data_IF_954009869321
#
_entry.id   IF_954009869321
#
_cell.length_a   1.000
_cell.length_b   1.000
_cell.length_c   1.000
_cell.angle_alpha   90.00
_cell.angle_beta   90.00
_cell.angle_gamma   90.00
#
_symmetry.space_group_name_H-M   'P 1'
#
loop_
_entity.id
_entity.type
_entity.pdbx_description
1 polymer ?
#
# COMPACT_ATOMS: atom_id res chain seq x y z
N UNK A 1 -14.20 -25.56 -94.61
CA UNK A 1 -14.32 -27.11 -94.51
C UNK A 1 -13.25 -26.93 -93.25
N UNK A 2 -14.49 -27.05 -92.45
CA UNK A 2 -14.17 -27.75 -90.64
C UNK A 2 -13.42 -28.71 -91.32
N UNK A 3 -12.47 -29.26 -91.59
CA UNK A 3 -11.49 -30.56 -91.36
C UNK A 3 -11.65 -30.85 -90.34
N UNK A 4 -12.54 -31.42 -89.17
CA UNK A 4 -12.02 -32.39 -87.90
C UNK A 4 -11.32 -33.40 -88.47
N UNK A 5 -10.30 -33.31 -87.91
CA UNK A 5 -8.71 -34.38 -87.86
C UNK A 5 -8.78 -34.28 -86.42
N UNK A 6 -9.64 -36.16 -85.85
CA UNK A 6 -9.72 -36.37 -84.83
C UNK A 6 -8.23 -36.91 -83.80
N UNK A 7 -6.78 -36.58 -84.73
CA UNK A 7 -5.64 -36.80 -84.20
C UNK A 7 -5.57 -35.71 -83.52
N UNK A 8 -5.50 -34.32 -84.32
CA UNK A 8 -5.82 -33.13 -83.65
C UNK A 8 -6.38 -32.62 -82.66
N UNK A 9 -7.58 -33.14 -82.27
CA UNK A 9 -8.24 -33.25 -81.82
C UNK A 9 -7.76 -33.76 -80.16
N UNK A 10 -7.59 -34.89 -79.92
CA UNK A 10 -7.20 -35.63 -79.15
C UNK A 10 -5.82 -35.25 -78.75
N UNK A 11 -4.89 -34.79 -79.67
CA UNK A 11 -3.54 -33.98 -79.13
C UNK A 11 -3.60 -32.53 -78.38
N UNK A 12 -4.61 -31.48 -78.90
CA UNK A 12 -5.31 -30.36 -78.02
C UNK A 12 -5.67 -31.14 -76.90
N UNK A 13 -6.46 -31.78 -77.00
CA UNK A 13 -7.10 -32.33 -75.07
C UNK A 13 -6.40 -32.63 -74.20
N UNK A 14 -5.21 -34.11 -74.96
CA UNK A 14 -3.97 -34.24 -73.66
C UNK A 14 -2.69 -32.44 -73.64
N UNK A 15 -2.89 -31.98 -74.28
CA UNK A 15 -2.29 -30.87 -74.10
C UNK A 15 -2.74 -29.93 -73.22
N UNK A 16 -4.62 -29.43 -73.29
CA UNK A 16 -5.23 -28.87 -72.57
C UNK A 16 -5.45 -29.35 -70.87
N UNK A 17 -5.36 -31.39 -70.69
CA UNK A 17 -5.60 -31.82 -69.11
C UNK A 17 -3.52 -31.69 -68.96
N UNK A 18 -2.97 -31.31 -69.57
CA UNK A 18 -1.51 -31.32 -69.21
C UNK A 18 -1.25 -30.18 -68.67
N UNK A 19 -2.05 -28.83 -69.40
CA UNK A 19 -1.65 -27.80 -68.69
C UNK A 19 -2.83 -27.46 -67.69
N UNK A 20 -3.99 -27.97 -67.54
CA UNK A 20 -4.64 -27.68 -66.17
C UNK A 20 -4.41 -28.78 -65.46
N UNK A 21 -3.15 -29.33 -65.52
CA UNK A 21 -2.51 -30.03 -64.36
C UNK A 21 -1.34 -29.60 -63.67
N UNK A 22 -0.97 -28.77 -64.78
CA UNK A 22 0.54 -28.19 -64.12
C UNK A 22 0.02 -26.04 -63.37
N UNK A 23 -0.92 -26.15 -64.31
CA UNK A 23 -1.42 -24.94 -63.35
C UNK A 23 -2.34 -25.48 -61.61
N UNK A 24 -2.77 -26.18 -61.40
CA UNK A 24 -3.10 -26.76 -60.78
C UNK A 24 -2.65 -26.53 -59.64
N UNK A 25 -1.00 -27.41 -59.77
CA UNK A 25 -0.08 -27.65 -58.68
C UNK A 25 0.57 -26.47 -58.83
N UNK A 26 0.71 -25.33 -59.30
CA UNK A 26 1.82 -24.39 -59.86
C UNK A 26 1.21 -22.76 -59.55
N UNK A 27 -0.21 -23.00 -59.47
CA UNK A 27 -1.25 -21.47 -59.41
C UNK A 27 -2.07 -21.74 -58.54
N UNK A 28 -3.08 -22.69 -58.70
CA UNK A 28 -4.19 -22.75 -57.81
C UNK A 28 -4.15 -23.49 -56.39
N UNK A 29 -3.55 -24.42 -55.98
CA UNK A 29 -3.39 -24.65 -54.73
C UNK A 29 -2.32 -23.99 -54.03
N UNK A 30 -1.10 -23.34 -54.57
CA UNK A 30 -0.51 -22.04 -53.37
C UNK A 30 -1.10 -20.98 -53.43
N UNK A 31 -2.18 -20.70 -54.58
CA UNK A 31 -3.16 -19.43 -54.04
C UNK A 31 -3.88 -19.75 -53.18
N UNK A 32 -5.04 -20.63 -53.18
CA UNK A 32 -5.45 -21.48 -51.98
C UNK A 32 -5.32 -21.34 -50.94
N UNK A 33 -4.02 -22.04 -50.70
CA UNK A 33 -3.21 -21.98 -49.22
C UNK A 33 -3.14 -20.54 -48.75
N UNK A 34 -2.57 -19.38 -49.35
CA UNK A 34 -2.44 -18.07 -49.09
C UNK A 34 -3.36 -17.71 -48.65
N UNK A 35 -4.48 -17.83 -49.60
CA UNK A 35 -6.24 -17.16 -48.81
C UNK A 35 -6.55 -17.89 -47.68
N UNK A 36 -6.45 -19.32 -47.30
CA UNK A 36 -6.69 -19.89 -45.96
C UNK A 36 -5.61 -19.57 -44.77
N UNK A 37 -3.97 -19.74 -45.45
CA UNK A 37 -3.45 -18.90 -44.16
C UNK A 37 -4.00 -17.59 -44.20
N UNK A 38 -3.88 -16.74 -44.77
CA UNK A 38 -4.79 -15.11 -44.48
C UNK A 38 -5.71 -15.20 -43.13
N UNK A 39 -7.00 -15.73 -44.17
CA UNK A 39 -7.88 -16.22 -43.59
C UNK A 39 -7.85 -16.75 -41.56
N UNK A 40 -6.93 -18.02 -42.16
CA UNK A 40 -6.54 -18.27 -40.26
C UNK A 40 -5.97 -16.85 -39.46
N UNK A 41 -4.96 -16.30 -40.14
CA UNK A 41 -4.37 -15.62 -39.21
C UNK A 41 -5.28 -14.65 -39.08
N UNK A 42 -6.15 -14.06 -39.72
CA UNK A 42 -6.92 -12.76 -39.02
C UNK A 42 -7.90 -13.98 -38.15
N UNK A 43 -8.90 -14.63 -38.26
CA UNK A 43 -9.19 -15.48 -36.94
C UNK A 43 -8.60 -15.48 -36.00
N UNK A 44 -7.57 -15.74 -36.27
CA UNK A 44 -6.29 -15.73 -34.59
C UNK A 44 -6.23 -14.42 -34.17
N UNK A 45 -5.64 -13.58 -34.80
CA UNK A 45 -5.78 -12.20 -34.56
C UNK A 45 -6.62 -11.23 -34.23
N UNK A 46 -8.11 -11.87 -34.58
CA UNK A 46 -9.46 -11.08 -34.08
C UNK A 46 -9.65 -11.80 -32.42
N UNK A 47 -9.36 -13.45 -32.62
CA UNK A 47 -9.62 -13.70 -31.30
C UNK A 47 -8.13 -13.45 -30.12
N UNK A 48 -6.74 -13.63 -30.55
CA UNK A 48 -6.30 -13.05 -29.70
C UNK A 48 -6.17 -11.11 -28.98
N UNK A 49 -7.14 -10.80 -29.79
CA UNK A 49 -6.95 -9.19 -29.61
C UNK A 49 -8.45 -9.22 -28.63
N UNK A 50 -9.66 -9.90 -29.01
CA UNK A 50 -10.58 -10.28 -27.61
C UNK A 50 -9.85 -10.96 -26.88
N UNK A 51 -9.30 -11.67 -26.45
CA UNK A 51 -8.68 -12.26 -25.50
C UNK A 51 -8.08 -11.49 -24.53
N UNK A 52 -7.03 -10.48 -25.55
CA UNK A 52 -6.04 -9.59 -24.81
C UNK A 52 -7.31 -8.66 -24.51
N UNK A 53 -8.33 -8.22 -25.20
CA UNK A 53 -9.19 -6.95 -24.41
C UNK A 53 -10.02 -7.79 -23.19
N UNK A 54 -10.25 -8.69 -23.03
CA UNK A 54 -11.10 -9.41 -21.84
C UNK A 54 -10.03 -9.86 -20.62
N UNK A 55 -8.77 -10.12 -20.94
CA UNK A 55 -7.56 -10.24 -19.91
C UNK A 55 -7.09 -9.02 -19.06
N UNK A 56 -7.18 -7.65 -20.24
CA UNK A 56 -7.34 -5.95 -19.71
C UNK A 56 -8.59 -5.74 -19.08
N UNK A 57 -9.24 -6.11 -19.19
CA UNK A 57 -10.49 -5.93 -18.50
C UNK A 57 -10.16 -6.02 -16.65
N UNK A 58 -10.10 -7.89 -16.53
CA UNK A 58 -10.07 -8.71 -15.94
C UNK A 58 -8.49 -8.37 -14.64
N UNK A 59 -7.38 -8.01 -15.73
CA UNK A 59 -6.03 -7.56 -14.87
C UNK A 59 -6.75 -6.31 -14.46
N UNK A 60 -7.21 -5.43 -15.03
CA UNK A 60 -7.46 -3.87 -13.97
C UNK A 60 -9.01 -3.82 -13.06
N UNK A 61 -9.56 -5.34 -13.28
CA UNK A 61 -10.76 -4.99 -11.79
C UNK A 61 -9.71 -5.84 -10.68
N UNK A 62 -8.68 -6.80 -10.90
CA UNK A 62 -7.74 -6.87 -9.65
C UNK A 62 -7.43 -6.00 -9.12
N UNK A 63 -6.45 -5.43 -10.28
CA UNK A 63 -5.50 -4.07 -9.58
C UNK A 63 -6.73 -3.24 -8.74
N UNK A 64 -7.58 -3.04 -9.54
CA UNK A 64 -8.21 -1.87 -8.31
C UNK A 64 -8.96 -2.45 -6.74
N UNK A 65 -9.51 -3.80 -6.87
CA UNK A 65 -9.73 -4.69 -6.08
C UNK A 65 -8.25 -5.06 -4.90
N UNK A 66 -7.03 -5.01 -5.71
CA UNK A 66 -5.78 -4.83 -4.35
C UNK A 66 -5.61 -3.57 -3.90
N UNK A 67 -5.97 -2.41 -4.69
CA UNK A 67 -5.74 -1.14 -4.07
C UNK A 67 -6.99 -0.83 -3.22
N UNK A 68 -8.49 -0.95 -2.97
CA UNK A 68 -9.05 -1.10 -2.35
C UNK A 68 -8.18 -2.17 -1.16
N UNK A 69 -8.40 -2.71 -1.27
CA UNK A 69 -7.75 -3.62 0.07
C UNK A 69 -6.68 -2.80 0.53
N UNK A 70 -5.27 -2.57 -0.58
CA UNK A 70 -4.10 -2.19 0.54
C UNK A 70 -4.66 -0.87 1.13
N UNK A 71 -5.83 0.22 0.19
CA UNK A 71 -6.47 1.63 1.27
C UNK A 71 -6.97 0.86 2.50
N UNK A 72 -7.75 0.05 2.17
CA UNK A 72 -8.25 -0.27 3.62
C UNK A 72 -7.45 -0.77 4.65
N UNK A 73 -6.55 -1.81 4.63
CA UNK A 73 -5.66 -2.13 5.51
C UNK A 73 -4.80 -0.59 5.92
N UNK A 74 -4.18 -0.21 5.41
CA UNK A 74 -3.56 1.16 5.70
C UNK A 74 -4.26 2.29 6.28
N UNK A 75 -5.68 1.80 6.42
CA UNK A 75 -6.44 3.05 7.23
C UNK A 75 -6.83 1.82 8.46
N UNK A 76 -6.95 1.00 8.43
CA UNK A 76 -6.69 0.02 9.64
C UNK A 76 -6.08 0.39 10.40
N UNK A 77 -4.49 0.11 10.18
CA UNK A 77 -3.25 0.49 10.51
C UNK A 77 -2.84 2.16 11.25
N UNK A 78 -3.40 2.89 10.34
CA UNK A 78 -3.32 4.20 10.78
C UNK A 78 -4.45 4.51 12.01
N UNK A 79 -5.74 3.98 11.65
CA UNK A 79 -6.48 4.18 12.86
C UNK A 79 -6.06 3.37 13.66
N UNK A 80 -5.05 2.14 14.07
CA UNK A 80 -4.75 1.32 15.21
C UNK A 80 -3.24 2.07 15.91
N UNK A 81 -2.34 2.83 15.02
CA UNK A 81 -1.45 3.35 15.70
C UNK A 81 -2.21 4.91 16.28
N UNK A 82 -2.62 5.42 15.71
CA UNK A 82 -3.72 6.47 16.25
C UNK A 82 -4.20 6.12 17.46
N UNK A 83 -5.11 5.04 18.05
CA UNK A 83 -5.54 4.70 19.16
C UNK A 83 -4.52 4.26 20.25
N UNK A 84 -3.87 3.32 19.52
CA UNK A 84 -2.09 3.29 20.52
C UNK A 84 -1.50 4.13 21.10
N UNK A 85 -1.49 5.47 20.45
CA UNK A 85 -0.50 6.49 20.81
C UNK A 85 -1.34 7.28 21.26
N UNK A 86 -3.01 7.66 21.53
CA UNK A 86 -3.98 7.93 21.92
C UNK A 86 -3.75 7.18 23.76
N UNK A 87 -3.86 6.56 23.74
CA UNK A 87 -3.82 5.29 24.76
C UNK A 87 -2.11 5.45 26.06
N UNK A 88 -1.59 5.56 24.86
CA UNK A 88 -0.22 5.48 25.52
C UNK A 88 0.17 7.26 25.84
N UNK A 89 -0.25 7.79 25.38
CA UNK A 89 -0.30 9.49 25.89
C UNK A 89 -1.31 9.62 27.11
N UNK A 90 -2.16 8.89 27.54
CA UNK A 90 -3.19 9.11 28.40
C UNK A 90 -2.20 8.21 29.75
N UNK A 91 -2.44 7.29 29.30
CA UNK A 91 -1.37 6.45 30.42
C UNK A 91 -0.30 7.29 31.02
N UNK A 92 0.68 7.82 30.06
CA UNK A 92 1.83 8.73 30.43
C UNK A 92 1.23 10.19 31.28
N UNK A 93 0.42 10.46 30.88
CA UNK A 93 -0.25 11.60 31.77
C UNK A 93 -0.82 11.14 33.19
N UNK A 94 -1.58 10.07 33.05
CA UNK A 94 -1.80 9.26 34.43
C UNK A 94 -0.41 9.47 34.99
N UNK A 95 -0.23 8.32 34.70
CA UNK A 95 0.93 7.93 35.17
C UNK A 95 1.99 9.78 35.76
N UNK A 96 2.21 10.60 35.00
CA UNK A 96 2.94 11.90 35.50
C UNK A 96 1.55 12.36 36.53
N UNK A 97 0.53 12.83 36.11
CA UNK A 97 -0.23 13.03 37.42
C UNK A 97 -0.26 12.73 38.71
N UNK A 98 -0.47 11.47 39.09
CA UNK A 98 -0.30 10.56 40.31
C UNK A 98 1.36 10.59 40.60
N UNK A 99 2.27 10.38 39.70
CA UNK A 99 3.71 11.06 40.37
C UNK A 99 3.58 12.21 41.02
N UNK A 100 3.42 14.05 40.11
CA UNK A 100 2.92 15.23 40.72
C UNK A 100 2.24 15.05 42.21
N UNK A 101 1.23 14.28 42.12
CA UNK A 101 0.47 14.20 43.63
C UNK A 101 1.29 13.70 44.53
N UNK A 102 1.68 12.59 44.62
CA UNK A 102 2.51 12.25 45.07
C UNK A 102 4.03 13.28 45.99
N UNK A 103 4.43 13.42 45.11
CA UNK A 103 5.58 14.29 45.07
C UNK A 103 5.06 15.62 45.89
N UNK A 104 4.00 16.24 45.64
CA UNK A 104 3.16 17.59 46.18
C UNK A 104 3.12 16.80 47.61
N UNK A 105 2.38 15.74 48.01
CA UNK A 105 2.39 15.43 49.26
C UNK A 105 3.34 14.87 50.31
N UNK A 106 4.56 14.51 49.84
CA UNK A 106 5.73 14.52 50.42
C UNK A 106 6.58 16.20 50.63
N UNK A 107 6.59 16.56 49.43
CA UNK A 107 7.02 17.60 49.92
C UNK A 107 6.00 18.57 51.10
N UNK A 108 4.72 18.45 50.69
CA UNK A 108 3.96 19.15 52.07
C UNK A 108 4.32 18.89 53.29
N UNK A 109 4.73 17.05 53.60
CA UNK A 109 4.76 16.57 54.42
C UNK A 109 6.63 16.88 55.28
N UNK A 110 7.51 17.33 54.17
CA UNK A 110 9.06 17.64 54.36
C UNK A 110 8.94 19.01 54.80
N UNK A 111 8.04 20.08 54.34
CA UNK A 111 7.98 21.29 54.81
C UNK A 111 7.08 21.35 56.41
N UNK A 112 5.76 20.28 56.72
CA UNK A 112 5.59 20.55 58.19
C UNK A 112 6.80 20.01 58.61
N UNK A 113 7.40 19.01 58.78
CA UNK A 113 8.52 18.58 59.54
C UNK A 113 9.37 19.45 59.64
N UNK A 114 10.02 20.42 58.81
CA UNK A 114 11.08 21.44 58.75
C UNK A 114 10.21 22.94 59.46
N UNK A 115 9.22 22.84 59.20
CA UNK A 115 8.21 23.91 60.26
C UNK A 115 8.50 24.00 61.52
N UNK A 116 8.25 22.33 61.86
CA UNK A 116 8.32 21.99 63.21
C UNK A 116 9.86 22.09 64.03
N UNK A 117 10.59 21.29 62.81
CA UNK A 117 11.73 21.71 63.63
C UNK A 117 12.93 22.81 63.65
N UNK A 118 12.29 23.73 62.93
CA UNK A 118 12.51 25.67 62.84
C UNK A 118 11.90 26.46 64.19
N UNK A 119 10.68 25.89 64.21
CA UNK A 119 9.88 26.08 65.74
C UNK A 119 10.44 25.73 66.70
N UNK A 120 10.74 24.42 66.97
CA UNK A 120 11.82 24.04 67.66
C UNK A 120 13.32 24.87 68.17
N UNK A 121 14.21 24.66 67.15
CA UNK A 121 15.16 25.53 66.97
C UNK A 121 15.05 27.28 67.55
N UNK A 122 13.92 27.80 67.05
CA UNK A 122 13.52 29.25 67.52
C UNK A 122 13.45 29.02 69.08
N UNK A 123 12.56 27.95 69.44
CA UNK A 123 12.36 28.24 71.28
C UNK A 123 13.45 27.97 71.77
N UNK A 124 14.43 27.14 71.37
CA UNK A 124 15.57 27.07 71.80
C UNK A 124 16.43 28.06 72.23
N UNK A 125 16.51 28.83 70.91
CA UNK A 125 17.61 30.25 71.14
C UNK A 125 16.46 31.59 71.46
N UNK A 126 15.51 31.31 71.87
CA UNK A 126 14.37 32.48 72.65
C UNK A 126 15.01 32.86 74.06
N UNK A 127 15.90 31.91 74.75
CA UNK A 127 16.38 32.25 75.98
C UNK A 127 17.66 33.26 75.38
N UNK A 128 18.37 32.53 74.94
CA UNK A 128 19.96 32.87 74.38
C UNK A 128 19.26 34.62 73.58
N UNK A 129 18.32 34.95 73.15
CA UNK A 129 17.89 35.74 72.48
C UNK A 129 17.93 36.80 73.30
N UNK A 130 16.71 36.51 74.18
CA UNK A 130 16.43 37.40 75.68
C UNK A 130 17.55 37.55 76.66
N UNK A 131 18.76 37.12 76.54
CA UNK A 131 20.02 37.50 77.71
C UNK A 131 20.80 38.30 76.62
N UNK A 132 20.60 38.03 75.23
CA UNK A 132 21.30 39.13 74.48
C UNK A 132 20.00 40.76 74.39
N UNK A 133 19.50 40.19 74.29
CA UNK A 133 18.29 42.05 74.53
C UNK A 133 18.71 42.53 75.77
N UNK A 134 18.07 41.73 76.50
CA UNK A 134 18.71 42.03 78.20
C UNK A 134 20.09 42.94 77.87
N UNK A 135 21.22 42.11 77.92
CA UNK A 135 23.07 43.00 78.19
C UNK A 135 22.77 44.66 77.04
N UNK A 136 21.63 44.21 76.08
CA UNK A 136 21.55 45.61 75.12
C UNK A 136 20.93 46.25 75.98
N UNK A 137 19.46 46.11 76.58
CA UNK A 137 19.03 47.26 77.13
C UNK A 137 19.30 47.61 78.47
N UNK A 138 20.12 46.74 78.97
CA UNK A 138 20.95 47.33 80.60
C UNK A 138 22.24 48.26 79.87
N UNK A 139 22.92 48.22 78.58
CA UNK A 139 24.18 49.05 78.52
C UNK A 139 23.47 50.25 77.87
N UNK A 140 21.98 50.44 77.51
CA UNK A 140 21.85 51.72 77.71
C UNK A 140 21.45 52.88 79.19
#
# INVERSE_FOLDING_TARGET
MLDLNPGLMLFVLIVFFSLMYLLNTMLYQPLLKFMDDRDATIANDLKNAEEMADNSSDLNAKADALLAEAKAEANVIREKATTEAKALAESKIESKAKELDISSTAFEAELEAEQKTLKNALSAQLPAFKETLQSKLSSL
#
